data_IF_158321738218
#
_entry.id   IF_158321738218
#
_cell.length_a   1.000
_cell.length_b   1.000
_cell.length_c   1.000
_cell.angle_alpha   90.00
_cell.angle_beta   90.00
_cell.angle_gamma   90.00
#
_symmetry.space_group_name_H-M   'P 1'
#
loop_
_entity.id
_entity.type
_entity.pdbx_description
1 polymer ?
#
# COMPACT_ATOMS: atom_id res chain seq x y z
N UNK A 1 -29.00 11.69 -6.77
CA UNK A 1 -28.23 10.95 -7.23
C UNK A 1 -26.63 11.10 -6.75
N UNK A 2 -26.57 10.35 -5.84
CA UNK A 2 -25.49 10.47 -4.81
C UNK A 2 -23.75 11.33 -5.92
N UNK A 3 -23.17 11.74 -5.08
CA UNK A 3 -21.98 12.47 -5.99
C UNK A 3 -20.89 12.31 -4.96
N UNK A 4 -19.62 11.80 -5.42
CA UNK A 4 -18.93 10.90 -4.75
C UNK A 4 -17.48 11.85 -5.45
N UNK A 5 -16.55 12.17 -4.59
CA UNK A 5 -15.06 12.29 -5.05
C UNK A 5 -14.19 11.02 -5.39
N UNK A 6 -13.68 11.18 -6.41
CA UNK A 6 -12.11 10.58 -6.94
C UNK A 6 -11.25 11.05 -6.50
N UNK A 7 -10.28 11.52 -5.74
CA UNK A 7 -9.20 12.21 -5.28
C UNK A 7 -8.19 11.91 -5.76
N UNK A 8 -7.07 12.17 -6.93
CA UNK A 8 -5.76 12.10 -7.20
C UNK A 8 -4.91 12.92 -6.90
N UNK A 9 -3.80 12.76 -7.12
CA UNK A 9 -2.57 13.60 -7.33
C UNK A 9 -2.22 13.24 -8.76
N UNK A 10 -1.75 14.42 -9.40
CA UNK A 10 -1.91 14.75 -10.73
C UNK A 10 -1.28 14.17 -11.64
N UNK A 11 0.09 13.54 -11.49
CA UNK A 11 0.81 12.74 -12.15
C UNK A 11 0.00 11.03 -12.12
N UNK A 12 -0.39 10.71 -10.86
CA UNK A 12 -1.21 9.49 -10.20
C UNK A 12 -2.52 9.35 -11.06
N UNK A 13 -3.41 10.35 -11.01
CA UNK A 13 -4.60 10.67 -12.32
C UNK A 13 -3.86 10.32 -13.26
N UNK A 14 -3.00 10.90 -14.56
CA UNK A 14 -2.78 10.35 -15.74
C UNK A 14 -2.38 9.22 -15.93
N UNK A 15 -0.97 8.73 -15.21
CA UNK A 15 -0.98 7.01 -15.45
C UNK A 15 -1.81 5.96 -14.54
N UNK A 16 -3.53 6.53 -14.06
CA UNK A 16 -4.61 5.45 -13.95
C UNK A 16 -5.69 5.88 -14.45
N UNK A 17 -5.55 7.01 -15.84
CA UNK A 17 -6.75 7.35 -16.94
C UNK A 17 -7.60 6.62 -17.06
N UNK A 18 -7.45 5.44 -17.40
CA UNK A 18 -8.20 4.13 -17.91
C UNK A 18 -9.15 3.58 -16.63
N UNK A 19 -8.64 3.38 -15.49
CA UNK A 19 -9.17 2.93 -14.27
C UNK A 19 -9.86 4.24 -13.46
N UNK A 20 -9.52 5.55 -13.86
CA UNK A 20 -10.42 6.27 -13.24
C UNK A 20 -11.90 6.49 -14.14
N UNK A 21 -11.47 5.97 -15.85
CA UNK A 21 -12.35 6.25 -16.38
C UNK A 21 -13.61 4.98 -15.96
N UNK A 22 -13.02 3.85 -15.65
CA UNK A 22 -13.78 2.70 -15.45
C UNK A 22 -14.46 2.83 -13.86
N UNK A 23 -13.87 3.38 -12.72
CA UNK A 23 -14.50 3.57 -12.25
C UNK A 23 -15.49 4.82 -12.28
N UNK A 24 -15.76 5.18 -13.02
CA UNK A 24 -16.86 6.62 -13.14
C UNK A 24 -17.93 5.81 -13.70
N UNK A 25 -17.56 5.05 -14.60
CA UNK A 25 -18.48 4.44 -15.64
C UNK A 25 -19.59 3.55 -14.62
N UNK A 26 -18.89 2.30 -13.86
CA UNK A 26 -19.14 1.48 -12.55
C UNK A 26 -20.00 1.91 -11.73
N UNK A 27 -19.64 3.69 -10.93
CA UNK A 27 -20.17 4.03 -10.26
C UNK A 27 -21.63 5.14 -10.73
N UNK A 28 -21.80 5.24 -12.22
CA UNK A 28 -22.61 5.67 -12.99
C UNK A 28 -23.80 5.07 -13.41
N UNK A 29 -23.23 3.33 -13.51
CA UNK A 29 -24.33 1.85 -13.38
C UNK A 29 -24.97 2.01 -12.04
N UNK A 30 -24.26 2.51 -10.67
CA UNK A 30 -25.15 2.62 -9.28
C UNK A 30 -25.96 3.53 -9.29
N UNK A 31 -26.03 4.46 -9.91
CA UNK A 31 -26.83 5.82 -10.14
C UNK A 31 -26.45 6.39 -9.22
N UNK A 32 -24.68 6.65 -9.33
CA UNK A 32 -23.91 7.83 -8.30
C UNK A 32 -22.92 8.95 -9.03
N UNK A 33 -22.66 9.64 -9.20
CA UNK A 33 -21.56 10.22 -9.85
C UNK A 33 -20.36 10.49 -9.16
N UNK A 34 -19.04 10.38 -9.93
CA UNK A 34 -17.71 10.39 -9.52
C UNK A 34 -17.12 11.31 -10.00
N UNK A 35 -16.71 12.35 -9.37
CA UNK A 35 -16.38 13.55 -9.93
C UNK A 35 -14.63 13.60 -9.60
N UNK A 36 -13.49 13.53 -10.33
CA UNK A 36 -12.10 13.47 -10.82
C UNK A 36 -12.20 14.96 -9.86
N UNK A 37 -11.26 14.65 -8.83
CA UNK A 37 -10.50 15.69 -8.16
C UNK A 37 -8.95 15.91 -7.95
N UNK A 38 -8.00 16.65 -8.33
CA UNK A 38 -6.87 16.49 -8.92
C UNK A 38 -6.31 17.36 -7.16
N UNK A 39 -6.05 16.41 -6.46
CA UNK A 39 -5.71 17.82 -5.23
C UNK A 39 -4.49 17.09 -4.39
N UNK A 40 -3.29 17.61 -4.11
CA UNK A 40 -1.92 16.85 -2.97
C UNK A 40 -2.41 17.10 -1.85
N UNK A 41 -3.03 18.27 -1.25
CA UNK A 41 -3.82 18.41 -0.20
C UNK A 41 -4.97 19.10 0.23
N UNK A 42 -5.07 19.64 1.63
CA UNK A 42 -6.62 20.23 1.77
C UNK A 42 -6.99 21.70 1.34
N UNK A 43 -5.90 22.52 0.91
CA UNK A 43 -6.11 23.75 0.50
C UNK A 43 -6.16 23.92 -1.04
N UNK A 44 -6.32 22.56 -2.17
CA UNK A 44 -6.60 22.60 -3.61
C UNK A 44 -7.81 21.79 -3.63
N UNK A 45 -8.69 21.37 -2.51
CA UNK A 45 -10.28 20.70 -2.34
C UNK A 45 -10.78 21.16 -3.18
N UNK A 46 -12.03 21.38 -3.99
CA UNK A 46 -12.78 22.19 -3.91
C UNK A 46 -14.19 22.13 -2.35
N UNK A 47 -14.45 23.78 -2.72
CA UNK A 47 -15.60 23.84 -1.98
C UNK A 47 -16.95 23.26 -1.42
N UNK A 48 -17.46 22.59 -2.42
CA UNK A 48 -18.36 21.59 -2.77
C UNK A 48 -18.30 20.58 -1.77
N UNK A 49 -19.11 19.66 -1.17
CA UNK A 49 -19.22 18.48 -0.01
C UNK A 49 -19.88 17.61 -0.79
N UNK A 50 -19.07 16.71 -1.29
CA UNK A 50 -19.69 15.71 -1.69
C UNK A 50 -20.31 14.13 -0.82
N UNK A 51 -21.38 13.72 -0.93
CA UNK A 51 -21.71 12.57 -0.34
C UNK A 51 -20.68 11.24 0.59
N UNK A 52 -19.09 11.21 -0.76
CA UNK A 52 -18.61 10.02 -0.49
C UNK A 52 -17.38 10.37 -0.78
N UNK A 53 -16.32 9.66 -0.14
CA UNK A 53 -14.68 10.21 -0.75
C UNK A 53 -14.07 8.69 -0.76
N UNK A 54 -13.57 8.25 -2.52
CA UNK A 54 -12.77 7.06 -2.76
C UNK A 54 -11.30 8.07 -3.26
N UNK A 55 -10.21 7.81 -1.86
CA UNK A 55 -9.07 8.73 -1.38
C UNK A 55 -7.79 7.59 -2.03
N UNK A 56 -7.58 8.36 -3.52
CA UNK A 56 -6.25 7.92 -3.82
C UNK A 56 -4.61 8.46 -4.14
N UNK A 57 -4.76 9.18 -2.80
CA UNK A 57 -3.59 10.34 -2.69
C UNK A 57 -2.83 9.70 -1.22
N UNK A 58 -1.33 9.70 -1.32
CA UNK A 58 -0.65 9.41 0.07
C UNK A 58 -1.09 10.13 0.95
N UNK A 59 -1.42 11.61 0.90
CA UNK A 59 -1.51 12.56 2.17
C UNK A 59 -3.34 12.52 2.85
N UNK A 60 -2.54 11.76 4.46
CA UNK A 60 -3.83 11.37 5.08
C UNK A 60 -4.55 12.55 5.51
N UNK A 61 -3.98 13.94 5.49
CA UNK A 61 -4.83 15.16 5.73
C UNK A 61 -6.00 15.35 4.98
N UNK A 62 -5.77 14.93 3.81
CA UNK A 62 -7.48 15.18 2.57
C UNK A 62 -8.05 13.75 3.53
N UNK A 63 -8.09 12.69 3.73
CA UNK A 63 -8.72 11.79 4.22
C UNK A 63 -9.37 11.86 5.44
N UNK A 64 -8.46 12.42 6.65
CA UNK A 64 -9.04 13.63 7.94
C UNK A 64 -10.10 14.55 7.41
N UNK A 65 -9.86 14.98 6.76
CA UNK A 65 -10.37 16.87 6.58
C UNK A 65 -12.16 15.86 6.05
N UNK A 66 -12.01 15.05 5.46
CA UNK A 66 -13.69 14.55 5.05
C UNK A 66 -14.25 13.60 5.94
N UNK A 67 -13.72 12.71 6.99
CA UNK A 67 -14.08 12.01 8.00
C UNK A 67 -14.46 13.23 9.17
N UNK A 68 -13.62 14.26 9.56
CA UNK A 68 -14.43 15.38 10.67
C UNK A 68 -15.80 15.85 10.29
N UNK A 69 -15.94 15.98 8.55
CA UNK A 69 -17.20 16.38 8.32
C UNK A 69 -18.38 15.34 8.29
N UNK A 70 -17.97 14.19 9.00
CA UNK A 70 -18.77 12.90 8.87
C UNK A 70 -19.27 12.53 7.18
N UNK A 71 -18.14 12.28 6.80
CA UNK A 71 -18.26 11.96 5.33
C UNK A 71 -17.39 10.92 4.97
N UNK A 72 -18.33 9.40 4.45
CA UNK A 72 -17.54 8.44 4.13
C UNK A 72 -16.35 8.46 3.44
N UNK A 73 -15.14 8.11 3.94
CA UNK A 73 -13.65 8.09 2.55
C UNK A 73 -13.17 6.52 3.00
N UNK A 74 -12.89 6.06 1.52
CA UNK A 74 -12.43 4.85 1.10
C UNK A 74 -10.82 5.36 0.54
N UNK A 75 -9.98 4.61 1.01
CA UNK A 75 -9.68 4.32 2.81
C UNK A 75 -9.50 5.44 3.64
N UNK A 76 -9.73 5.20 4.96
CA UNK A 76 -9.70 5.89 5.79
C UNK A 76 -8.61 6.61 6.22
N UNK A 77 -8.27 7.63 7.20
CA UNK A 77 -6.67 8.51 7.24
C UNK A 77 -5.79 7.69 7.91
N UNK A 78 -6.75 6.88 8.71
CA UNK A 78 -5.19 5.68 9.71
C UNK A 78 -4.81 4.81 8.39
N UNK A 79 -5.50 4.09 8.08
CA UNK A 79 -4.91 3.37 6.60
C UNK A 79 -3.81 4.36 5.77
N UNK A 80 -4.66 5.36 5.63
CA UNK A 80 -3.31 6.10 4.72
C UNK A 80 -2.23 6.27 5.55
N UNK A 81 -2.16 6.65 6.56
CA UNK A 81 -1.33 6.95 7.55
C UNK A 81 -0.22 5.72 7.92
N UNK A 82 -1.29 4.78 8.45
CA UNK A 82 0.10 3.00 7.94
C UNK A 82 0.50 2.95 7.22
N UNK A 83 0.01 3.00 5.94
CA UNK A 83 0.52 2.72 4.62
C UNK A 83 1.81 3.23 4.04
N UNK A 84 1.72 4.72 4.13
CA UNK A 84 2.64 5.83 3.83
C UNK A 84 3.47 5.99 4.86
N UNK A 85 3.81 5.06 5.80
CA UNK A 85 5.70 5.07 6.67
C UNK A 85 5.34 3.92 7.25
N UNK A 86 6.58 3.51 6.44
CA UNK A 86 7.04 1.35 6.39
C UNK A 86 7.29 1.78 8.68
N UNK A 87 7.84 2.37 9.05
CA UNK A 87 8.30 2.71 10.37
C UNK A 87 7.33 2.10 11.33
N UNK A 88 5.86 2.79 10.97
CA UNK A 88 4.57 2.86 11.36
C UNK A 88 3.81 1.79 11.32
N UNK A 89 4.20 0.98 10.21
CA UNK A 89 3.38 0.00 9.72
C UNK A 89 4.02 -1.47 10.28
N UNK A 90 5.04 -1.44 10.55
CA UNK A 90 5.89 -2.07 11.01
C UNK A 90 5.86 -2.69 12.84
N UNK A 91 6.08 -1.36 13.14
CA UNK A 91 5.27 -1.38 15.14
C UNK A 91 3.66 -1.84 15.03
N UNK A 92 3.21 -1.23 13.94
CA UNK A 92 1.68 -1.28 14.25
C UNK A 92 1.60 -3.55 14.33
N UNK A 93 2.39 -3.55 13.19
CA UNK A 93 2.07 -5.27 12.32
C UNK A 93 2.74 -5.95 13.95
N UNK A 94 3.77 -5.34 14.53
CA UNK A 94 4.19 -6.27 16.20
C UNK A 94 3.38 -6.07 16.78
N UNK A 95 3.14 -5.14 17.30
CA UNK A 95 1.89 -5.01 18.79
C UNK A 95 0.64 -5.79 17.88
N UNK A 96 -0.16 -6.15 16.82
CA UNK A 96 -0.81 -7.45 16.15
C UNK A 96 -0.12 -8.62 16.23
N UNK A 97 1.02 -9.31 16.68
CA UNK A 97 1.47 -10.12 16.76
C UNK A 97 1.12 -10.48 15.45
N UNK A 98 1.79 -10.29 14.42
CA UNK A 98 2.01 -10.34 13.05
C UNK A 98 3.49 -10.35 12.79
N UNK A 99 4.47 -11.18 12.20
CA UNK A 99 5.54 -11.67 11.99
C UNK A 99 6.19 -10.22 11.03
N UNK A 100 7.41 -9.85 11.33
CA UNK A 100 8.20 -8.63 10.61
C UNK A 100 9.30 -8.76 10.78
N UNK A 101 10.03 -8.60 9.96
CA UNK A 101 11.61 -8.07 9.95
C UNK A 101 12.10 -7.43 11.40
N UNK A 102 13.23 -7.68 11.66
CA UNK A 102 13.57 -6.59 12.65
C UNK A 102 13.42 -5.48 12.09
N UNK A 103 13.20 -4.28 12.37
CA UNK A 103 13.72 -3.46 12.13
C UNK A 103 13.83 -1.72 13.40
N UNK A 104 14.81 -0.99 12.52
CA UNK A 104 15.23 -0.06 13.46
C UNK A 104 15.38 1.19 12.36
N UNK A 105 15.17 2.56 13.10
CA UNK A 105 15.57 3.69 12.02
C UNK A 105 16.86 3.93 12.01
N UNK A 106 17.13 4.37 10.69
CA UNK A 106 19.02 4.39 10.50
C UNK A 106 19.55 5.05 11.23
N UNK A 107 19.10 6.23 12.29
CA UNK A 107 19.85 7.08 13.14
C UNK A 107 19.73 6.21 14.57
N UNK A 108 19.35 4.89 15.03
CA UNK A 108 19.36 3.91 15.86
C UNK A 108 19.91 2.54 15.44
N UNK A 109 20.46 2.48 14.08
CA UNK A 109 21.33 1.42 13.51
C UNK A 109 22.46 1.51 14.38
N UNK A 110 23.04 0.77 14.66
CA UNK A 110 24.62 0.34 15.52
C UNK A 110 25.16 -0.53 14.85
N UNK A 111 26.49 -0.85 14.46
CA UNK A 111 27.54 -1.61 14.34
C UNK A 111 27.19 -2.79 14.88
N UNK A 112 26.99 -4.25 14.11
CA UNK A 112 26.75 -5.54 14.72
C UNK A 112 25.16 -5.94 14.96
N UNK A 113 24.45 -5.15 14.68
CA UNK A 113 22.91 -5.22 15.57
C UNK A 113 22.12 -6.10 14.40
N UNK A 114 22.70 -6.06 13.10
CA UNK A 114 22.07 -7.15 11.79
C UNK A 114 23.55 -7.46 11.25
N UNK A 115 23.18 -8.92 10.81
CA UNK A 115 23.98 -9.65 9.73
C UNK A 115 24.16 -8.97 8.20
N UNK A 116 24.86 -8.91 7.35
CA UNK A 116 24.67 -8.33 5.94
C UNK A 116 24.94 -9.51 5.24
N UNK A 117 23.97 -9.34 3.99
CA UNK A 117 23.76 -7.62 3.92
C UNK A 117 22.39 -6.86 4.44
N UNK A 118 22.20 -5.84 4.62
CA UNK A 118 20.78 -5.48 5.05
C UNK A 118 20.52 -4.32 4.09
N UNK A 119 18.95 -4.66 4.19
CA UNK A 119 18.30 -3.31 3.71
C UNK A 119 17.73 -1.78 4.16
N UNK A 120 18.29 -1.07 3.34
CA UNK A 120 18.18 0.97 3.58
C UNK A 120 16.86 1.07 3.09
N UNK A 121 15.46 1.34 3.60
CA UNK A 121 14.97 2.30 2.77
C UNK A 121 14.18 3.11 3.55
N UNK A 122 13.89 4.01 2.28
CA UNK A 122 12.77 5.56 3.01
C UNK A 122 11.68 5.07 3.54
N UNK A 123 11.09 5.53 4.68
CA UNK A 123 9.83 5.06 5.43
C UNK A 123 8.60 5.59 4.43
N UNK A 124 8.80 6.97 3.46
CA UNK A 124 7.77 7.06 2.87
C UNK A 124 7.75 6.72 1.39
N UNK A 125 9.14 6.20 1.09
CA UNK A 125 9.35 5.36 -0.60
C UNK A 125 8.46 4.36 -1.05
N UNK A 126 8.17 4.80 -2.33
CA UNK A 126 7.14 3.52 -2.93
C UNK A 126 7.60 3.00 -4.17
N UNK A 127 7.31 2.12 -5.00
CA UNK A 127 7.90 1.60 -5.74
C UNK A 127 8.90 0.61 -5.79
N UNK A 128 9.75 0.67 -4.71
CA UNK A 128 10.85 -0.09 -4.38
C UNK A 128 12.16 1.04 -4.75
N UNK A 129 12.25 1.93 -5.76
CA UNK A 129 12.96 3.06 -6.09
C UNK A 129 14.05 3.94 -4.83
N UNK A 130 13.57 3.49 -3.79
CA UNK A 130 13.99 4.02 -2.44
C UNK A 130 14.62 2.90 -1.44
N UNK A 131 14.76 1.70 -2.22
CA UNK A 131 15.12 0.30 -1.44
C UNK A 131 17.11 0.22 -1.71
N UNK A 132 17.58 0.23 -0.66
CA UNK A 132 19.07 -0.39 -1.33
C UNK A 132 19.52 -1.47 -0.14
N UNK A 133 20.34 -1.98 -0.82
CA UNK A 133 21.22 -3.68 -0.09
C UNK A 133 22.18 -3.23 0.05
N UNK A 134 22.75 -2.73 1.47
CA UNK A 134 24.11 -2.65 1.76
C UNK A 134 24.92 -3.73 2.41
N UNK A 135 26.07 -3.88 2.01
CA UNK A 135 26.74 -4.85 2.35
C UNK A 135 27.50 -4.94 3.40
N UNK A 136 28.19 -3.63 3.83
CA UNK A 136 28.43 -3.17 5.23
C UNK A 136 27.99 -1.98 6.03
N UNK A 137 28.11 -1.59 7.54
CA UNK A 137 27.93 -1.28 8.06
C UNK A 137 27.85 0.42 7.46
N UNK A 138 29.30 0.96 6.73
CA UNK A 138 29.99 1.80 6.33
C UNK A 138 28.62 2.31 5.00
N UNK A 139 28.34 1.50 4.32
CA UNK A 139 27.43 1.55 3.23
C UNK A 139 26.25 1.94 3.66
N UNK A 140 25.60 1.25 4.21
CA UNK A 140 24.45 1.17 4.82
C UNK A 140 23.75 2.91 5.80
N UNK A 141 25.26 3.39 5.94
CA UNK A 141 25.49 4.98 7.37
C UNK A 141 25.30 5.87 6.06
N UNK A 142 25.93 5.55 4.68
CA UNK A 142 26.32 6.28 3.30
C UNK A 142 25.04 6.58 2.60
N UNK A 143 24.21 5.68 2.80
CA UNK A 143 22.76 5.61 1.89
C UNK A 143 21.72 6.38 2.88
N UNK A 144 21.70 6.32 3.91
CA UNK A 144 20.79 7.33 4.76
C UNK A 144 21.55 8.66 5.17
N UNK A 145 22.57 9.03 5.01
CA UNK A 145 23.58 10.19 5.22
C UNK A 145 22.65 11.80 5.16
N UNK A 146 22.68 12.57 6.37
CA UNK A 146 22.13 13.87 6.41
C UNK A 146 20.33 13.52 6.47
N UNK A 147 20.00 12.19 6.64
CA UNK A 147 18.52 12.07 6.56
C UNK A 147 18.32 11.16 7.80
N UNK A 148 19.01 10.67 8.03
CA UNK A 148 18.78 8.81 9.02
C UNK A 148 17.14 8.76 9.42
N UNK A 149 16.57 9.61 10.15
CA UNK A 149 15.25 9.58 10.64
C UNK A 149 14.00 9.31 9.38
N UNK A 150 14.44 9.37 8.38
CA UNK A 150 13.58 9.36 6.96
C UNK A 150 13.92 7.90 6.53
N UNK A 151 14.92 7.32 7.11
CA UNK A 151 15.21 5.46 6.51
C UNK A 151 14.93 4.62 7.88
N UNK A 152 14.54 3.71 7.46
CA UNK A 152 14.87 2.55 8.18
C UNK A 152 16.14 1.09 7.57
N UNK A 153 16.09 0.54 8.60
CA UNK A 153 17.00 -0.24 8.38
C UNK A 153 16.56 -1.56 8.95
N UNK A 154 16.87 -2.52 7.94
CA UNK A 154 16.21 -3.76 8.32
C UNK A 154 17.19 -5.02 7.81
N UNK A 155 17.28 -6.63 8.44
CA UNK A 155 18.37 -7.44 8.04
C UNK A 155 17.49 -7.99 6.48
N UNK A 156 18.33 -8.82 5.93
CA UNK A 156 17.77 -9.14 4.27
C UNK A 156 16.55 -10.61 4.91
N UNK A 157 15.78 -10.97 4.10
CA UNK A 157 14.90 -11.61 4.16
C UNK A 157 15.19 -13.08 3.53
N UNK A 158 15.20 -14.54 3.64
CA UNK A 158 16.05 -15.08 3.39
C UNK A 158 15.93 -15.89 2.36
N UNK A 159 14.47 -15.02 1.02
CA UNK A 159 14.24 -15.04 -0.20
C UNK A 159 14.00 -13.95 -0.79
N UNK A 160 15.39 -13.08 -0.84
CA UNK A 160 15.31 -11.87 -1.71
C UNK A 160 15.01 -12.08 -3.32
N UNK A 161 14.09 -11.01 -3.48
CA UNK A 161 13.63 -10.93 -4.75
C UNK A 161 12.45 -11.50 -5.39
N UNK A 162 11.86 -12.40 -4.40
CA UNK A 162 10.33 -12.51 -3.91
C UNK A 162 9.50 -12.07 -3.19
N UNK A 163 8.12 -11.54 -3.33
CA UNK A 163 7.35 -11.35 -2.43
C UNK A 163 5.66 -11.67 -3.15
N UNK A 164 4.82 -11.74 -2.07
CA UNK A 164 3.94 -12.35 -2.60
C UNK A 164 2.53 -10.51 -2.21
N UNK A 165 1.81 -10.54 -2.62
CA UNK A 165 1.01 -9.15 -2.97
C UNK A 165 -0.27 -9.81 -2.37
N UNK A 166 -1.23 -9.69 -1.53
CA UNK A 166 -2.67 -9.97 -0.90
C UNK A 166 -3.33 -8.50 -1.22
N UNK A 167 -4.59 -9.11 -1.98
CA UNK A 167 -5.43 -7.78 -2.66
C UNK A 167 -6.72 -7.84 -1.48
N UNK A 168 -6.78 -7.06 -0.91
CA UNK A 168 -7.91 -7.07 0.33
C UNK A 168 -9.11 -6.08 -0.29
N UNK A 169 -10.34 -6.32 -0.23
CA UNK A 169 -11.33 -5.96 -0.05
C UNK A 169 -12.09 -6.02 0.79
N UNK A 170 -12.51 -4.77 1.67
CA UNK A 170 -13.73 -5.10 3.02
C UNK A 170 -12.94 -5.93 3.41
N UNK A 171 -12.20 -6.43 4.00
CA UNK A 171 -11.24 -7.53 4.98
C UNK A 171 -11.41 -9.23 4.46
N UNK A 172 -11.73 -8.83 2.51
CA UNK A 172 -11.58 -10.08 2.07
C UNK A 172 -10.63 -10.40 1.28
N UNK A 173 -10.02 -11.43 0.87
CA UNK A 173 -9.43 -11.76 -0.07
C UNK A 173 -10.06 -11.78 -1.55
N UNK A 174 -9.40 -11.07 -2.34
CA UNK A 174 -9.97 -10.95 -3.55
C UNK A 174 -8.83 -11.91 -4.35
N UNK A 175 -7.59 -11.38 -4.45
CA UNK A 175 -6.42 -12.62 -5.13
C UNK A 175 -5.11 -12.28 -4.19
N UNK A 176 -4.32 -13.22 -4.63
CA UNK A 176 -2.89 -13.43 -4.06
C UNK A 176 -2.09 -13.13 -5.51
N UNK A 177 -0.88 -12.19 -6.01
CA UNK A 177 -0.08 -12.46 -6.60
C UNK A 177 1.49 -12.92 -6.28
N UNK A 178 2.22 -13.87 -6.39
CA UNK A 178 3.65 -13.95 -5.86
C UNK A 178 4.39 -13.37 -6.82
N UNK A 179 5.19 -12.13 -7.01
CA UNK A 179 6.18 -11.55 -7.52
C UNK A 179 7.29 -11.78 -7.74
N UNK A 180 8.07 -11.63 -8.86
CA UNK A 180 9.63 -12.20 -8.58
C UNK A 180 10.35 -11.40 -9.92
N UNK A 181 11.44 -10.89 -9.09
CA UNK A 181 12.40 -10.10 -10.02
C UNK A 181 13.90 -10.02 -9.89
N UNK A 182 14.81 -9.25 -11.20
CA UNK A 182 15.90 -10.02 -11.26
C UNK A 182 17.01 -9.21 -9.89
N UNK A 183 16.62 -9.69 -9.18
CA UNK A 183 17.62 -9.25 -7.93
C UNK A 183 17.08 -9.39 -6.59
N UNK A 184 17.00 -8.50 -5.69
CA UNK A 184 16.68 -8.58 -4.58
C UNK A 184 15.49 -8.20 -4.28
N UNK A 185 15.12 -7.31 -5.44
CA UNK A 185 13.68 -6.61 -5.42
C UNK A 185 12.73 -7.14 -6.56
N UNK A 186 10.85 -7.15 -5.92
CA UNK A 186 10.19 -8.28 -6.73
C UNK A 186 9.13 -7.51 -7.71
N UNK A 187 9.29 -6.21 -7.45
CA UNK A 187 8.51 -5.49 -7.80
C UNK A 187 8.13 -5.57 -9.44
N UNK A 188 7.41 -5.92 -9.61
CA UNK A 188 6.41 -5.72 -11.13
C UNK A 188 7.12 -4.48 -12.12
N UNK A 189 6.37 -3.47 -11.26
CA UNK A 189 6.63 -2.29 -12.19
C UNK A 189 8.23 -2.06 -12.94
N UNK A 190 8.93 -3.16 -12.13
CA UNK A 190 10.16 -2.61 -12.47
C UNK A 190 10.58 -4.02 -13.55
N UNK A 191 9.74 -4.52 -14.47
CA UNK A 191 10.02 -5.99 -15.26
C UNK A 191 10.17 -6.80 -14.67
N UNK A 192 9.87 -7.36 -13.23
CA UNK A 192 9.49 -8.44 -12.68
C UNK A 192 8.38 -9.18 -12.85
N UNK A 193 8.39 -10.61 -13.48
CA UNK A 193 7.19 -11.83 -13.09
C UNK A 193 5.93 -11.89 -12.15
N UNK A 194 5.54 -12.37 -12.54
CA UNK A 194 3.91 -12.52 -11.35
C UNK A 194 2.93 -13.39 -12.25
N UNK A 195 2.54 -14.09 -11.42
CA UNK A 195 1.58 -15.43 -11.04
C UNK A 195 0.21 -15.10 -9.85
N UNK A 196 -0.38 -15.41 -10.33
CA UNK A 196 -1.90 -15.80 -9.39
C UNK A 196 -1.62 -16.82 -9.00
N UNK A 197 -1.81 -16.99 -7.07
CA UNK A 197 -1.47 -18.26 -5.99
C UNK A 197 -2.62 -17.96 -5.41
N UNK A 198 -2.80 -19.30 -4.57
CA UNK A 198 -3.65 -19.28 -3.53
C UNK A 198 -2.37 -18.78 -2.22
N UNK A 199 -3.21 -17.61 -1.16
CA UNK A 199 -2.11 -17.60 -0.55
C UNK A 199 -2.48 -18.48 0.60
N UNK A 200 -0.97 -18.91 1.54
CA UNK A 200 -1.25 -19.77 2.69
C UNK A 200 -2.12 -19.03 3.83
N UNK A 201 -2.61 -19.91 4.61
CA UNK A 201 -3.56 -19.31 5.18
C UNK A 201 -3.12 -18.74 6.56
N UNK A 202 -1.55 -18.59 6.90
CA UNK A 202 -0.91 -17.89 7.48
C UNK A 202 -0.69 -16.24 7.22
N UNK A 203 -0.43 -16.25 5.59
CA UNK A 203 -0.55 -14.75 5.37
C UNK A 203 -2.24 -14.24 5.22
N UNK A 204 -3.09 -15.12 4.69
CA UNK A 204 -4.26 -14.59 4.94
C UNK A 204 -4.46 -14.59 5.71
N UNK A 205 -4.41 -14.93 7.30
CA UNK A 205 -5.04 -14.49 8.46
C UNK A 205 -4.30 -13.33 9.03
N UNK A 206 -2.94 -13.04 8.53
CA UNK A 206 -2.39 -11.66 8.83
C UNK A 206 -2.68 -10.85 7.96
N UNK A 207 -3.51 -10.61 6.81
CA UNK A 207 -3.69 -9.76 5.79
C UNK A 207 -5.06 -9.23 6.52
N UNK A 208 -6.16 -10.53 7.06
CA UNK A 208 -7.00 -10.22 7.58
C UNK A 208 -7.49 -9.28 8.81
N UNK A 209 -6.22 -9.75 9.64
CA UNK A 209 -5.53 -9.04 11.10
C UNK A 209 -5.65 -7.20 10.51
N UNK A 210 -4.31 -7.37 9.72
CA UNK A 210 -4.36 -6.13 9.23
C UNK A 210 -5.62 -5.21 8.97
N UNK A 211 -6.18 -5.27 7.88
CA UNK A 211 -7.94 -4.99 7.73
C UNK A 211 -8.62 -4.10 8.57
N UNK A 212 -9.02 -5.63 9.66
CA UNK A 212 -9.76 -5.80 10.72
C UNK A 212 -9.21 -4.07 11.59
N UNK A 213 -7.64 -4.00 11.78
CA UNK A 213 -7.09 -3.11 12.84
C UNK A 213 -6.77 -1.95 12.20
N UNK A 214 -6.85 -1.66 10.84
CA UNK A 214 -6.43 -0.42 10.07
C UNK A 214 -8.76 0.01 9.67
N UNK A 215 -9.46 -0.90 9.99
CA UNK A 215 -10.48 -0.74 9.30
C UNK A 215 -10.68 0.06 7.56
N UNK A 216 -9.61 -0.93 6.87
CA UNK A 216 -9.10 -0.52 5.74
C UNK A 216 -10.03 -1.47 4.37
N UNK A 217 -10.48 -0.52 3.06
CA UNK A 217 -11.34 -1.17 2.38
C UNK A 217 -10.44 -1.59 1.13
N UNK A 218 -9.66 -0.93 0.25
CA UNK A 218 -9.25 -1.48 -0.66
C UNK A 218 -7.16 -1.20 -0.35
N UNK A 219 -7.02 -2.26 -0.12
CA UNK A 219 -5.39 -2.42 0.20
C UNK A 219 -5.01 -3.73 -0.75
N UNK A 220 -3.40 -3.12 -0.51
CA UNK A 220 -2.41 -4.44 -0.64
C UNK A 220 -1.83 -4.45 0.55
N UNK A 221 -1.60 -5.90 0.53
CA UNK A 221 -0.55 -6.15 1.35
C UNK A 221 0.62 -7.25 1.07
N UNK A 222 1.62 -6.67 1.19
CA UNK A 222 3.34 -7.35 0.52
C UNK A 222 3.30 -8.18 1.82
N UNK A 223 3.70 -9.65 1.49
CA UNK A 223 4.64 -10.96 2.34
C UNK A 223 5.98 -10.82 1.74
N UNK A 224 6.85 -11.07 2.47
CA UNK A 224 8.09 -11.60 2.19
C UNK A 224 8.28 -13.02 2.68
N UNK A 225 8.97 -14.08 2.03
CA UNK A 225 8.98 -15.02 2.04
C UNK A 225 10.49 -15.17 3.07
N UNK A 226 10.29 -16.05 4.10
CA UNK A 226 11.32 -15.98 5.24
C UNK A 226 11.41 -17.06 6.19
N UNK A 227 12.68 -17.77 6.30
CA UNK A 227 12.68 -18.91 7.04
C UNK A 227 11.71 -19.75 7.33
N UNK A 228 11.07 -20.31 6.38
CA UNK A 228 9.93 -21.24 5.49
C UNK A 228 9.18 -20.59 6.08
N UNK A 229 8.09 -19.79 6.17
CA UNK A 229 7.10 -18.47 6.52
C UNK A 229 7.22 -17.63 5.87
N UNK A 230 6.67 -16.51 6.35
CA UNK A 230 6.49 -15.45 5.69
C UNK A 230 6.32 -14.03 6.76
N UNK A 231 7.20 -13.11 6.41
CA UNK A 231 6.64 -11.59 7.01
C UNK A 231 6.37 -10.78 6.53
N UNK A 232 5.91 -9.87 7.31
CA UNK A 232 5.25 -8.89 6.75
C UNK A 232 6.56 -7.50 5.86
N UNK A 233 6.59 -7.46 4.30
CA UNK A 233 6.94 -6.42 3.43
C UNK A 233 6.53 -5.03 3.49
N UNK A 234 5.43 -4.76 3.26
CA UNK A 234 4.98 -3.61 3.35
C UNK A 234 3.15 -3.50 3.13
N UNK A 235 2.44 -2.59 3.18
CA UNK A 235 0.79 -1.96 3.33
C UNK A 235 0.94 -1.15 2.16
N UNK A 236 0.17 -1.19 0.98
CA UNK A 236 -0.54 0.16 -0.28
C UNK A 236 -1.44 0.35 -0.53
N UNK A 237 -1.05 1.30 0.23
CA UNK A 237 -1.99 2.51 0.16
C UNK A 237 -1.74 3.90 -0.65
N UNK A 238 -2.67 3.84 -1.70
CA UNK A 238 -3.63 3.23 -2.58
C UNK A 238 -3.09 2.14 -3.41
N UNK A 239 -3.54 0.92 -3.43
CA UNK A 239 -2.85 0.25 -4.21
C UNK A 239 -3.43 0.17 -5.58
N UNK A 240 -2.47 -0.58 -6.85
CA UNK A 240 -2.74 -0.62 -8.16
C UNK A 240 -3.67 -1.71 -8.47
N UNK A 241 -4.38 -1.70 -9.68
CA UNK A 241 -5.34 -2.32 -9.54
C UNK A 241 -4.59 -2.95 -11.52
N UNK A 242 -3.53 -2.88 -11.89
CA UNK A 242 -3.07 -3.29 -13.30
C UNK A 242 -2.84 -4.44 -13.11
N UNK A 243 -1.89 -5.46 -12.07
CA UNK A 243 -1.55 -6.33 -12.48
C UNK A 243 -2.75 -7.28 -12.00
N UNK A 244 -4.07 -7.23 -11.60
CA UNK A 244 -4.88 -8.09 -11.80
C UNK A 244 -5.56 -7.52 -13.23
N UNK A 245 -5.86 -7.42 -13.60
CA UNK A 245 -6.38 -7.18 -15.06
C UNK A 245 -5.56 -7.31 -16.31
N UNK A 246 -3.95 -7.44 -15.58
CA UNK A 246 -3.36 -8.43 -16.44
C UNK A 246 -3.24 -9.54 -16.34
N UNK A 247 -3.85 -10.38 -15.25
CA UNK A 247 -3.19 -11.74 -14.53
C UNK A 247 -4.53 -12.72 -14.58
N UNK A 248 -5.75 -11.36 -14.75
CA UNK A 248 -7.31 -12.08 -13.94
C UNK A 248 -8.53 -11.92 -14.68
N UNK A 249 -9.51 -12.43 -14.87
CA UNK A 249 -10.83 -11.40 -15.53
C UNK A 249 -11.27 -10.65 -14.61
N UNK A 250 -11.08 -10.40 -13.38
CA UNK A 250 -11.48 -9.54 -11.90
C UNK A 250 -11.78 -8.26 -12.51
N UNK A 251 -12.58 -7.68 -12.74
CA UNK A 251 -13.04 -6.61 -12.60
C UNK A 251 -13.25 -5.81 -11.74
N UNK A 252 -12.01 -5.44 -11.35
CA UNK A 252 -11.66 -4.66 -9.76
C UNK A 252 -12.47 -3.45 -9.90
N UNK A 253 -12.62 -2.26 -10.80
CA UNK A 253 -13.65 -1.32 -10.86
C UNK A 253 -14.31 -1.69 -10.30
N UNK A 254 -15.42 -2.88 -11.18
CA UNK A 254 -16.95 -3.07 -10.51
C UNK A 254 -16.82 -3.67 -9.54
N UNK A 255 -16.04 -4.45 -8.96
CA UNK A 255 -16.13 -4.78 -7.34
C UNK A 255 -15.92 -3.57 -6.56
N UNK A 256 -15.52 -2.68 -6.19
CA UNK A 256 -14.91 -1.35 -6.03
C UNK A 256 -16.55 -0.86 -6.19
N UNK A 257 -16.90 -0.72 -7.11
CA UNK A 257 -18.03 0.30 -6.87
C UNK A 257 -18.98 -0.39 -6.40
N UNK A 258 -19.23 -1.94 -6.56
CA UNK A 258 -20.32 -2.68 -5.55
C UNK A 258 -19.98 -2.54 -3.96
N UNK A 259 -18.92 -2.54 -3.48
CA UNK A 259 -18.55 -2.41 -2.28
C UNK A 259 -18.47 -1.33 -1.56
N UNK A 260 -18.14 -0.33 -2.31
CA UNK A 260 -18.27 1.03 -1.55
C UNK A 260 -19.66 1.40 -1.56
N UNK A 261 -20.95 1.29 -2.57
CA UNK A 261 -22.48 1.51 -3.06
C UNK A 261 -22.97 0.48 -1.86
N UNK A 262 -22.79 -0.18 -1.18
CA UNK A 262 -23.40 -0.41 0.06
C UNK A 262 -23.26 0.07 1.25
N UNK A 263 -22.18 1.28 1.27
CA UNK A 263 -21.52 1.60 2.32
C UNK A 263 -21.96 3.53 2.34
N UNK A 264 -22.16 4.16 1.15
CA UNK A 264 -22.79 4.78 0.90
C UNK A 264 -24.32 5.35 1.03
#
# INVERSE_FOLDING_TARGET
MKRGFLIYEREDAKRNEWFVGRLREEFARKGARLDLVIARGVGELPKETPDFVIARTRNASVNSFFEGKGIPVFNNSMTCLAANDKYATYELCRECGIPVLPTVTADEYRKGMFDFPVVVKTRDGHGGKQVFCARDYDEACRMSEGRQADYIVQPMCSAPGIDMRVYMLGGEVVAAAERRGEGFRSNWSLGGKARIVQPPEQVRRAAKKICARLGSDWIGVDFLPHDGGYVLGEIEDPVGARMLYALTDIDVARRLADYFSMKI
#
